data_IF_040138869090
#
_entry.id   IF_040138869090
#
_cell.length_a   1.000
_cell.length_b   1.000
_cell.length_c   1.000
_cell.angle_alpha   90.00
_cell.angle_beta   90.00
_cell.angle_gamma   90.00
#
_symmetry.space_group_name_H-M   'P 1'
#
loop_
_entity.id
_entity.type
_entity.pdbx_description
1 polymer ?
#
# COMPACT_ATOMS: atom_id res chain seq x y z
N UNK A 1 -0.41 13.70 -17.18
CA UNK A 1 0.43 13.67 -15.33
C UNK A 1 -0.48 14.67 -15.01
N UNK A 2 -0.80 14.54 -13.45
CA UNK A 2 -1.12 15.86 -12.91
C UNK A 2 -0.25 16.73 -12.54
N UNK A 3 -0.51 17.93 -12.55
CA UNK A 3 0.54 18.89 -12.37
C UNK A 3 1.11 18.54 -11.06
N UNK A 4 0.93 18.58 -10.05
CA UNK A 4 1.03 18.53 -8.55
C UNK A 4 2.11 16.86 -7.99
N UNK A 5 2.08 16.13 -9.27
CA UNK A 5 2.74 15.01 -9.01
C UNK A 5 4.28 15.21 -8.89
N UNK A 6 4.64 14.70 -7.82
CA UNK A 6 6.26 15.08 -7.85
C UNK A 6 7.50 14.28 -6.98
N UNK A 7 6.97 12.70 -7.58
CA UNK A 7 7.01 11.79 -6.62
C UNK A 7 7.70 10.59 -7.89
N UNK A 8 8.34 9.64 -7.65
CA UNK A 8 8.62 8.49 -8.61
C UNK A 8 7.62 7.33 -8.31
N UNK A 9 7.24 6.27 -8.99
CA UNK A 9 6.62 5.52 -8.86
C UNK A 9 6.96 4.21 -7.74
N UNK A 10 8.17 4.27 -7.53
CA UNK A 10 8.91 3.44 -6.58
C UNK A 10 9.83 4.30 -5.00
N UNK A 11 9.43 3.86 -4.42
CA UNK A 11 9.97 4.79 -3.56
C UNK A 11 11.55 4.91 -2.76
N UNK A 12 12.46 5.51 -2.56
CA UNK A 12 13.75 5.57 -2.29
C UNK A 12 14.04 4.42 -1.24
N UNK A 13 14.78 3.71 -1.75
CA UNK A 13 15.77 2.29 -0.74
C UNK A 13 14.53 1.22 -0.45
N UNK A 14 13.70 0.89 -1.59
CA UNK A 14 13.19 -0.30 -2.16
C UNK A 14 13.88 -1.44 -2.39
N UNK A 15 13.96 -2.45 -2.11
CA UNK A 15 14.39 -3.29 -3.06
C UNK A 15 13.65 -4.10 -4.22
N UNK A 16 14.43 -3.20 -5.23
CA UNK A 16 14.31 -3.27 -7.04
C UNK A 16 13.54 -4.82 -6.94
N UNK A 17 13.93 -5.93 -6.35
CA UNK A 17 13.78 -7.33 -6.91
C UNK A 17 12.84 -7.29 -6.44
N UNK A 18 11.79 -6.87 -4.94
CA UNK A 18 10.67 -6.86 -5.20
C UNK A 18 9.49 -6.64 -5.83
N UNK A 19 9.82 -5.79 -7.20
CA UNK A 19 8.52 -5.09 -8.26
C UNK A 19 7.87 -6.11 -8.72
N UNK A 20 7.76 -7.06 -8.38
CA UNK A 20 6.61 -8.01 -9.10
C UNK A 20 6.17 -9.13 -7.99
N UNK A 21 6.38 -8.33 -6.59
CA UNK A 21 5.14 -8.78 -5.53
C UNK A 21 4.01 -7.75 -4.97
N UNK A 22 3.31 -8.49 -4.70
CA UNK A 22 1.85 -7.92 -4.75
C UNK A 22 1.58 -6.89 -3.34
N UNK A 23 2.62 -6.61 -2.31
CA UNK A 23 3.26 -5.81 -1.29
C UNK A 23 3.88 -4.61 -1.50
N UNK A 24 4.51 -4.33 -2.98
CA UNK A 24 5.28 -3.03 -3.80
C UNK A 24 4.66 -2.94 -4.80
N UNK A 25 3.03 -2.38 -4.80
CA UNK A 25 2.55 -1.78 -5.87
C UNK A 25 3.22 -0.65 -6.51
N UNK A 26 3.02 0.04 -7.28
CA UNK A 26 3.63 1.50 -7.77
C UNK A 26 2.83 2.56 -6.96
N UNK A 27 3.32 3.80 -7.01
CA UNK A 27 2.57 4.61 -6.40
C UNK A 27 2.32 5.59 -7.38
N UNK A 28 0.65 5.84 -7.74
CA UNK A 28 -0.17 6.68 -8.91
C UNK A 28 -0.22 7.71 -8.65
N UNK A 29 -0.85 9.12 -9.10
CA UNK A 29 -1.19 9.57 -9.19
C UNK A 29 -3.06 9.74 -9.34
N UNK A 30 -3.11 8.12 -9.59
CA UNK A 30 -4.53 7.90 -10.01
C UNK A 30 -4.66 6.38 -9.61
N UNK A 31 -4.99 6.71 -8.37
CA UNK A 31 -4.85 4.91 -8.19
C UNK A 31 -6.12 4.39 -8.35
N UNK A 32 -6.40 2.84 -8.83
CA UNK A 32 -7.29 2.08 -8.98
C UNK A 32 -6.88 0.72 -8.43
N UNK A 33 -7.70 0.11 -8.12
CA UNK A 33 -7.58 -1.32 -7.75
C UNK A 33 -6.57 -1.36 -6.76
N UNK A 34 -6.39 -0.77 -6.20
CA UNK A 34 -4.93 -0.95 -5.05
C UNK A 34 -3.44 -0.84 -6.11
N UNK A 35 -3.61 -0.87 -7.32
CA UNK A 35 -2.88 -0.46 -8.23
C UNK A 35 -2.04 -2.18 -8.19
N UNK A 36 -2.82 -3.32 -7.93
CA UNK A 36 -3.04 -4.65 -8.51
C UNK A 36 -3.41 -5.32 -8.94
N UNK A 37 -3.70 -6.52 -9.50
CA UNK A 37 -4.02 -7.29 -10.47
C UNK A 37 -4.21 -8.54 -9.87
N UNK A 38 -5.21 -9.08 -9.89
CA UNK A 38 -5.48 -10.55 -9.81
C UNK A 38 -5.33 -11.58 -10.80
N UNK A 39 -4.10 -12.55 -11.18
CA UNK A 39 -4.23 -12.85 -12.34
C UNK A 39 -4.62 -14.38 -12.16
N UNK A 40 -5.96 -15.14 -12.41
CA UNK A 40 -6.26 -16.64 -12.77
C UNK A 40 -5.62 -17.14 -13.93
N UNK A 41 -4.84 -18.18 -13.62
CA UNK A 41 -4.44 -19.45 -14.65
C UNK A 41 -6.19 -20.38 -14.75
N UNK A 42 -6.74 -20.33 -16.05
CA UNK A 42 -7.42 -21.47 -16.01
C UNK A 42 -6.97 -22.25 -17.45
N UNK A 43 -7.42 -23.00 -16.97
CA UNK A 43 -7.31 -24.36 -18.25
C UNK A 43 -7.84 -24.28 -19.56
N UNK A 44 -7.40 -24.01 -20.93
CA UNK A 44 -8.35 -23.73 -21.58
C UNK A 44 -8.25 -25.06 -22.76
N UNK A 45 -8.48 -26.44 -22.60
CA UNK A 45 -8.20 -27.33 -23.38
C UNK A 45 -7.09 -27.76 -22.98
N UNK A 46 -5.95 -27.69 -24.07
CA UNK A 46 -4.63 -28.11 -23.81
C UNK A 46 -3.55 -26.61 -23.55
N UNK A 47 -4.51 -25.33 -23.71
CA UNK A 47 -3.80 -23.98 -23.27
C UNK A 47 -3.83 -23.76 -21.64
N UNK A 48 -2.58 -22.69 -21.24
CA UNK A 48 -3.28 -22.45 -20.23
C UNK A 48 -3.30 -20.74 -20.14
N UNK A 49 -4.33 -20.15 -19.52
CA UNK A 49 -4.63 -18.63 -20.07
C UNK A 49 -4.75 -18.36 -18.74
N UNK A 50 -4.09 -17.05 -18.77
CA UNK A 50 -4.08 -16.04 -17.66
C UNK A 50 -5.38 -14.95 -18.15
N UNK A 51 -5.76 -14.91 -16.63
CA UNK A 51 -6.90 -14.11 -17.06
C UNK A 51 -7.62 -13.27 -15.65
N UNK A 52 -7.23 -11.78 -15.77
CA UNK A 52 -7.31 -10.70 -14.95
C UNK A 52 -8.75 -10.76 -14.12
N UNK A 53 -8.60 -10.47 -13.10
CA UNK A 53 -9.95 -9.89 -12.36
C UNK A 53 -10.32 -8.66 -13.07
N UNK A 54 -9.92 -8.01 -13.66
CA UNK A 54 -10.33 -6.80 -13.91
C UNK A 54 -10.25 -6.41 -15.45
N UNK A 55 -11.59 -6.12 -15.56
CA UNK A 55 -12.22 -5.99 -17.21
C UNK A 55 -11.70 -4.82 -17.36
N UNK A 56 -11.29 -4.62 -18.88
CA UNK A 56 -10.79 -3.99 -19.75
C UNK A 56 -9.30 -3.28 -19.35
N UNK A 57 -8.11 -4.21 -18.46
CA UNK A 57 -7.05 -4.75 -18.48
C UNK A 57 -6.17 -4.87 -19.47
N UNK A 58 -5.69 -3.90 -20.03
CA UNK A 58 -4.89 -4.11 -21.13
C UNK A 58 -3.48 -4.71 -21.03
N UNK A 59 -2.98 -6.01 -21.22
CA UNK A 59 -1.87 -6.62 -20.81
C UNK A 59 -1.25 -7.89 -21.99
N UNK A 60 -0.07 -7.52 -21.55
CA UNK A 60 0.43 -8.61 -22.75
C UNK A 60 0.67 -9.91 -22.11
N UNK A 61 0.45 -10.79 -22.20
CA UNK A 61 0.94 -13.11 -21.75
C UNK A 61 1.94 -13.08 -22.85
N UNK A 62 3.23 -13.34 -22.31
CA UNK A 62 4.45 -14.36 -23.06
C UNK A 62 4.41 -15.49 -22.49
N UNK A 63 3.99 -16.78 -23.58
CA UNK A 63 4.06 -17.74 -22.82
C UNK A 63 6.03 -18.68 -22.92
N UNK A 64 6.49 -18.62 -22.01
CA UNK A 64 8.22 -19.30 -21.96
C UNK A 64 8.55 -20.67 -21.90
N UNK A 65 8.84 -21.10 -22.49
CA UNK A 65 8.84 -22.45 -21.84
C UNK A 65 10.35 -22.69 -21.00
N UNK A 66 10.20 -22.71 -19.81
CA UNK A 66 11.66 -23.04 -19.12
C UNK A 66 11.66 -24.41 -18.63
N UNK A 67 12.25 -25.48 -18.83
CA UNK A 67 12.88 -26.62 -18.75
C UNK A 67 13.54 -26.90 -17.19
N UNK A 68 14.17 -25.72 -17.00
CA UNK A 68 14.41 -25.68 -15.26
C UNK A 68 13.52 -25.40 -13.98
N UNK A 69 12.23 -25.10 -14.43
CA UNK A 69 11.37 -24.66 -12.91
C UNK A 69 10.13 -25.94 -12.90
N UNK A 70 10.15 -26.04 -11.92
CA UNK A 70 9.09 -27.21 -11.69
C UNK A 70 7.16 -26.70 -10.81
N UNK A 71 7.17 -25.39 -10.52
CA UNK A 71 6.06 -24.60 -10.61
C UNK A 71 6.19 -23.71 -11.90
N UNK A 72 4.57 -23.60 -12.07
CA UNK A 72 4.24 -22.09 -13.10
C UNK A 72 4.59 -20.46 -12.24
N UNK A 73 5.13 -20.11 -12.88
CA UNK A 73 5.68 -18.40 -12.63
C UNK A 73 5.14 -17.65 -13.63
N UNK A 74 4.89 -16.59 -12.74
CA UNK A 74 4.26 -15.33 -14.20
C UNK A 74 5.28 -13.98 -12.77
N UNK A 75 5.74 -13.59 -14.18
CA UNK A 75 6.99 -12.49 -13.16
C UNK A 75 6.38 -11.37 -14.93
N UNK A 76 6.15 -10.59 -14.11
CA UNK A 76 5.77 -8.91 -14.56
C UNK A 76 7.16 -8.28 -15.14
N UNK A 77 7.13 -8.20 -16.40
CA UNK A 77 7.92 -7.45 -16.95
C UNK A 77 8.31 -5.91 -16.46
N UNK A 78 9.62 -5.29 -15.85
CA UNK A 78 10.16 -4.13 -15.07
C UNK A 78 9.51 -2.55 -16.03
N UNK A 79 8.59 -2.17 -15.58
CA UNK A 79 8.02 -0.81 -16.14
C UNK A 79 6.64 -0.78 -17.67
N UNK A 80 6.57 -2.21 -17.32
CA UNK A 80 5.22 -2.56 -18.19
C UNK A 80 4.11 -3.71 -17.75
N UNK A 81 3.31 -3.40 -18.37
CA UNK A 81 1.65 -4.28 -17.85
C UNK A 81 2.31 -5.59 -18.99
N UNK A 82 3.17 -6.32 -18.93
CA UNK A 82 3.72 -7.44 -19.73
C UNK A 82 3.81 -8.60 -18.60
N UNK A 83 3.28 -9.57 -18.85
CA UNK A 83 3.40 -10.86 -17.95
C UNK A 83 4.03 -12.11 -18.49
N UNK A 84 5.27 -12.34 -18.52
CA UNK A 84 6.04 -13.98 -18.50
C UNK A 84 5.72 -14.89 -17.47
N UNK A 85 4.62 -16.12 -18.47
CA UNK A 85 4.78 -17.31 -17.84
C UNK A 85 5.58 -18.13 -18.14
N UNK A 86 6.69 -18.29 -17.24
CA UNK A 86 7.30 -19.59 -16.97
C UNK A 86 6.45 -21.18 -16.66
N UNK A 87 6.31 -21.66 -17.93
CA UNK A 87 5.70 -23.18 -17.85
C UNK A 87 6.42 -24.23 -16.94
N UNK A 88 5.67 -24.75 -15.71
CA UNK A 88 6.16 -25.45 -14.71
C UNK A 88 5.32 -26.52 -14.99
N UNK A 89 5.35 -27.56 -14.08
CA UNK A 89 4.91 -29.22 -13.52
C UNK A 89 3.63 -29.23 -12.91
N UNK A 90 3.67 -28.17 -11.97
CA UNK A 90 2.97 -27.64 -10.99
C UNK A 90 2.26 -26.58 -11.11
N UNK A 91 0.88 -26.99 -10.38
CA UNK A 91 -0.34 -26.18 -10.48
C UNK A 91 0.25 -24.66 -10.09
N UNK A 92 -0.63 -23.61 -10.67
CA UNK A 92 -0.26 -22.26 -10.65
C UNK A 92 -1.46 -22.05 -9.38
N UNK A 93 -1.12 -21.44 -8.61
CA UNK A 93 -2.16 -20.72 -7.81
C UNK A 93 -2.39 -18.94 -7.83
N UNK A 94 -3.59 -18.59 -7.84
CA UNK A 94 -4.08 -17.54 -7.96
C UNK A 94 -2.91 -16.21 -7.45
N UNK A 95 -2.38 -15.60 -8.15
CA UNK A 95 -1.51 -14.52 -7.39
C UNK A 95 -1.90 -12.98 -7.72
N UNK A 96 -1.36 -12.53 -7.17
CA UNK A 96 -1.44 -10.65 -7.14
C UNK A 96 -0.15 -10.17 -7.55
N UNK A 97 -0.50 -9.30 -8.70
CA UNK A 97 0.79 -8.41 -9.05
C UNK A 97 0.09 -7.06 -9.20
N UNK A 98 1.13 -6.43 -9.23
CA UNK A 98 1.08 -4.81 -9.24
C UNK A 98 1.50 -4.37 -10.91
N UNK A 99 0.24 -3.54 -11.08
CA UNK A 99 0.55 -2.78 -12.59
C UNK A 99 0.08 -1.39 -12.60
N UNK A 100 0.93 -0.77 -13.91
CA UNK A 100 0.89 -0.01 -13.71
C UNK A 100 -0.84 0.84 -14.39
N UNK A 101 -1.04 1.64 -13.56
CA UNK A 101 -2.72 2.37 -14.19
C UNK A 101 -2.52 3.72 -14.63
N UNK A 102 -1.79 4.23 -15.13
CA UNK A 102 -1.75 5.68 -16.47
C UNK A 102 -1.72 5.00 -17.81
N UNK A 103 -1.31 3.69 -17.94
CA UNK A 103 -1.54 2.74 -19.68
C UNK A 103 -2.73 2.53 -19.47
N UNK A 104 -3.36 2.52 -18.76
CA UNK A 104 -5.05 2.89 -18.51
C UNK A 104 -6.53 3.10 -18.03
N UNK A 105 -6.36 4.07 -18.67
CA UNK A 105 -7.30 4.81 -18.31
C UNK A 105 -9.05 4.41 -18.51
N UNK A 106 -8.83 3.60 -19.10
CA UNK A 106 -10.45 3.01 -19.17
C UNK A 106 -10.60 2.08 -18.02
N UNK A 107 -9.76 1.91 -17.41
CA UNK A 107 -10.05 1.04 -15.43
C UNK A 107 -11.04 1.87 -14.82
N UNK A 108 -11.12 3.01 -15.18
CA UNK A 108 -12.40 4.06 -14.50
C UNK A 108 -13.88 3.86 -15.23
N UNK A 109 -13.85 3.43 -16.65
CA UNK A 109 -14.83 3.34 -17.79
C UNK A 109 -15.80 2.39 -17.03
N UNK A 110 -15.07 1.33 -16.37
CA UNK A 110 -15.06 -0.22 -15.35
C UNK A 110 -16.01 0.10 -14.54
N UNK A 111 -15.16 0.73 -13.37
CA UNK A 111 -15.22 0.99 -12.33
C UNK A 111 -16.55 2.32 -12.54
N UNK A 112 -16.69 3.46 -12.71
CA UNK A 112 -17.98 3.91 -13.02
C UNK A 112 -19.17 3.82 -13.96
N UNK A 113 -18.36 2.70 -14.42
CA UNK A 113 -19.91 2.90 -15.81
C UNK A 113 -19.83 3.95 -16.94
N UNK A 114 -18.69 4.93 -16.94
CA UNK A 114 -18.89 5.71 -17.82
C UNK A 114 -17.86 5.29 -18.88
N UNK A 115 -18.22 6.20 -20.47
CA UNK A 115 -17.14 5.81 -21.39
C UNK A 115 -15.93 7.07 -21.08
N UNK A 116 -15.40 6.62 -21.23
CA UNK A 116 -13.75 7.74 -21.47
C UNK A 116 -14.11 8.02 -22.69
N UNK A 117 -13.71 9.72 -22.89
CA UNK A 117 -13.80 10.50 -24.29
C UNK A 117 -11.96 11.22 -23.64
N UNK A 118 -11.58 11.21 -24.70
CA UNK A 118 -10.02 11.67 -24.67
C UNK A 118 -10.38 13.03 -24.61
N UNK A 119 -9.55 13.72 -23.61
CA UNK A 119 -9.73 15.19 -23.49
C UNK A 119 -9.56 16.10 -24.64
N UNK A 120 -10.88 16.94 -24.44
CA UNK A 120 -11.11 17.93 -25.27
C UNK A 120 -10.20 19.25 -24.25
N UNK A 121 -9.65 20.09 -24.69
CA UNK A 121 -8.81 21.00 -24.07
C UNK A 121 -9.49 22.08 -24.18
N UNK A 122 -10.97 22.38 -22.99
CA UNK A 122 -11.36 23.54 -22.51
C UNK A 122 -10.60 24.94 -22.72
N UNK A 123 -11.01 25.97 -23.03
CA UNK A 123 -10.04 27.06 -22.66
C UNK A 123 -10.49 28.00 -21.14
N UNK A 124 -11.45 27.77 -20.51
CA UNK A 124 -11.87 27.98 -19.25
C UNK A 124 -11.84 26.89 -18.13
N UNK A 125 -10.76 26.90 -17.09
CA UNK A 125 -11.03 25.82 -16.35
C UNK A 125 -12.67 25.65 -15.23
N UNK A 126 -13.31 24.57 -15.72
CA UNK A 126 -14.53 23.71 -15.40
C UNK A 126 -14.28 23.80 -13.82
N UNK A 127 -14.99 23.94 -13.03
CA UNK A 127 -15.27 24.34 -11.49
C UNK A 127 -15.37 22.75 -11.24
N UNK A 128 -14.33 22.47 -10.50
CA UNK A 128 -14.24 21.06 -9.12
C UNK A 128 -15.24 20.91 -8.70
N UNK A 129 -15.89 19.69 -8.38
CA UNK A 129 -16.31 19.07 -7.33
C UNK A 129 -15.96 18.17 -6.53
N UNK A 130 -15.59 18.34 -5.64
CA UNK A 130 -15.01 17.26 -4.24
C UNK A 130 -16.30 16.43 -3.81
N UNK A 131 -15.95 15.37 -4.39
CA UNK A 131 -16.68 14.14 -3.48
C UNK A 131 -15.57 13.13 -2.40
N UNK A 132 -16.10 12.55 -1.66
CA UNK A 132 -16.21 12.62 -0.32
C UNK A 132 -16.76 10.73 -0.56
N UNK A 133 -15.84 9.57 -0.45
CA UNK A 133 -16.25 8.31 0.22
C UNK A 133 -16.58 7.79 0.94
N UNK A 134 -15.71 7.71 1.78
CA UNK A 134 -15.72 7.00 2.95
C UNK A 134 -15.43 7.72 3.89
N UNK A 135 -15.34 7.55 5.38
CA UNK A 135 -15.05 7.58 6.32
C UNK A 135 -13.46 7.89 6.34
N UNK A 136 -12.04 8.45 6.59
CA UNK A 136 -10.80 7.87 6.67
C UNK A 136 -10.43 6.95 7.47
N UNK A 137 -11.06 6.41 8.58
CA UNK A 137 -11.14 5.10 9.56
C UNK A 137 -11.28 3.85 8.57
N UNK A 138 -12.36 4.16 7.54
CA UNK A 138 -12.31 3.12 6.72
C UNK A 138 -11.10 2.80 5.50
N UNK A 139 -10.38 3.85 5.73
CA UNK A 139 -8.93 3.70 4.98
C UNK A 139 -8.07 3.15 5.89
N UNK A 140 -7.98 3.30 7.27
CA UNK A 140 -6.88 3.56 8.32
C UNK A 140 -6.92 1.93 8.89
N UNK A 141 -7.95 1.34 8.67
CA UNK A 141 -8.13 0.22 9.37
C UNK A 141 -7.37 -0.64 8.17
N UNK A 142 -7.72 -0.98 6.93
CA UNK A 142 -7.55 -1.79 6.49
C UNK A 142 -6.15 -1.97 6.01
N UNK A 143 -5.81 -0.93 6.02
CA UNK A 143 -3.88 -0.46 6.21
C UNK A 143 -3.73 -0.54 7.50
N UNK A 144 -3.85 -0.85 8.52
CA UNK A 144 -2.86 -1.17 9.89
C UNK A 144 -3.36 -2.63 10.04
N UNK A 145 -4.66 -3.07 9.51
CA UNK A 145 -4.90 -4.75 9.85
C UNK A 145 -4.33 -5.61 8.49
N UNK A 146 -3.94 -5.26 7.57
CA UNK A 146 -3.20 -5.90 6.39
C UNK A 146 -2.15 -5.82 6.19
N UNK A 147 -1.62 -4.55 6.48
CA UNK A 147 -0.44 -3.87 6.30
C UNK A 147 0.07 -3.40 5.20
N UNK A 148 -1.33 -2.81 4.78
CA UNK A 148 -1.36 -2.32 3.08
C UNK A 148 -0.07 -1.13 3.13
N UNK A 149 0.94 -1.40 2.04
CA UNK A 149 1.95 -0.60 1.91
C UNK A 149 1.59 0.58 0.92
N UNK A 150 0.70 -0.14 -0.02
CA UNK A 150 -0.15 0.89 -0.79
C UNK A 150 -1.31 2.23 -0.63
N UNK A 151 -1.91 1.74 0.64
CA UNK A 151 -2.54 2.36 1.48
C UNK A 151 -2.10 3.73 2.11
N UNK A 152 -0.77 3.09 2.75
CA UNK A 152 0.30 4.13 3.55
C UNK A 152 0.68 5.07 2.78
N UNK A 153 1.36 4.79 1.31
CA UNK A 153 1.99 4.98 0.24
C UNK A 153 0.89 6.48 0.00
N UNK A 154 0.07 5.61 -0.61
CA UNK A 154 -1.12 7.31 -1.19
C UNK A 154 -1.31 7.76 -0.23
N UNK A 155 -1.65 7.43 1.08
CA UNK A 155 -2.82 8.17 2.49
C UNK A 155 -0.88 9.48 2.19
N UNK A 156 0.39 8.96 2.37
CA UNK A 156 1.40 9.99 2.67
C UNK A 156 1.22 11.28 1.54
N UNK A 157 1.57 11.29 0.06
CA UNK A 157 0.52 11.52 -0.82
C UNK A 157 -0.31 12.27 -0.94
N UNK A 158 -1.52 11.75 -0.30
CA UNK A 158 -2.99 12.46 -0.16
C UNK A 158 -2.38 13.64 0.81
N UNK A 159 -2.05 13.18 2.02
CA UNK A 159 -1.56 14.41 2.79
C UNK A 159 -0.35 15.83 2.70
N UNK A 160 0.50 14.96 1.64
CA UNK A 160 1.20 15.82 0.87
C UNK A 160 0.43 16.82 -0.37
N UNK A 161 -0.51 16.51 -0.58
CA UNK A 161 -1.38 17.40 -2.01
C UNK A 161 -2.27 18.36 -0.92
N UNK A 162 -2.77 17.80 0.40
CA UNK A 162 -3.95 18.40 0.91
C UNK A 162 -2.74 19.67 1.79
N UNK A 163 -1.64 19.69 2.19
CA UNK A 163 -0.86 20.36 3.00
C UNK A 163 -0.31 21.36 2.22
N UNK A 164 0.33 21.20 1.25
CA UNK A 164 1.57 21.65 0.21
C UNK A 164 0.96 21.40 -1.46
N UNK A 165 0.07 21.24 -1.54
CA UNK A 165 -0.38 21.55 -2.95
C UNK A 165 0.17 20.52 -4.17
N UNK A 166 1.16 19.64 -3.88
CA UNK A 166 2.05 18.80 -4.15
C UNK A 166 1.75 17.45 -3.66
N UNK A 167 1.91 16.63 -4.67
CA UNK A 167 2.37 14.93 -4.10
C UNK A 167 3.65 14.67 -3.95
N UNK A 168 4.25 14.57 -3.12
CA UNK A 168 5.70 14.72 -2.85
C UNK A 168 5.90 13.85 -1.24
N UNK A 169 6.38 12.69 -1.31
CA UNK A 169 6.61 11.98 0.22
C UNK A 169 7.53 12.56 0.93
N UNK A 170 8.94 13.44 -0.01
CA UNK A 170 9.98 13.97 0.96
C UNK A 170 9.41 15.55 1.33
N UNK A 171 8.82 16.04 0.32
CA UNK A 171 8.58 17.24 1.42
C UNK A 171 7.66 17.23 2.48
N UNK A 172 6.66 16.25 2.55
CA UNK A 172 5.53 16.15 3.70
C UNK A 172 6.51 15.77 4.53
N UNK A 173 7.30 14.67 4.64
CA UNK A 173 8.23 14.04 5.65
C UNK A 173 8.81 15.59 6.13
N UNK A 174 9.63 15.74 5.51
CA UNK A 174 10.34 17.13 6.11
C UNK A 174 9.38 18.58 6.91
N UNK A 175 7.96 18.39 6.43
CA UNK A 175 6.90 19.22 7.24
C UNK A 175 6.85 18.62 8.32
N UNK A 176 6.11 17.41 8.21
CA UNK A 176 6.04 16.99 9.81
C UNK A 176 6.68 16.87 10.53
N UNK A 177 8.32 16.25 10.11
CA UNK A 177 9.38 16.54 11.04
C UNK A 177 9.44 17.49 11.97
N UNK A 178 9.19 19.06 10.96
CA UNK A 178 9.62 19.78 11.37
C UNK A 178 8.43 20.52 12.53
N UNK A 179 7.28 20.30 12.07
CA UNK A 179 6.28 20.41 12.42
C UNK A 179 5.67 19.77 14.12
N UNK A 180 4.97 18.29 13.26
CA UNK A 180 4.15 17.70 14.64
C UNK A 180 5.07 16.83 15.42
N UNK A 181 6.23 16.15 14.32
CA UNK A 181 7.38 15.62 15.58
C UNK A 181 9.01 16.26 15.91
N UNK A 182 8.36 17.58 15.53
CA UNK A 182 9.58 18.54 15.85
C UNK A 182 10.16 18.17 17.23
N UNK A 183 9.48 17.62 18.38
CA UNK A 183 9.58 16.93 19.64
C UNK A 183 10.06 15.82 19.77
N UNK A 184 10.11 15.14 19.18
CA UNK A 184 10.70 13.53 19.00
C UNK A 184 12.07 13.48 19.86
N UNK A 185 12.15 12.50 20.14
CA UNK A 185 13.44 12.37 21.34
C UNK A 185 14.60 12.12 21.17
N UNK A 186 14.38 11.35 18.91
CA UNK A 186 15.44 11.93 18.85
C UNK A 186 15.07 11.58 17.16
N UNK A 187 15.37 12.60 16.32
CA UNK A 187 15.45 12.93 14.83
C UNK A 187 15.19 11.34 13.72
N UNK A 188 14.42 10.78 13.82
CA UNK A 188 13.91 9.63 13.35
C UNK A 188 14.60 10.02 11.26
N UNK A 189 15.45 9.04 10.61
CA UNK A 189 15.23 8.85 9.28
C UNK A 189 14.59 7.98 8.99
N UNK A 190 13.50 9.07 8.04
CA UNK A 190 11.76 8.60 7.62
C UNK A 190 12.19 8.45 6.37
N UNK A 191 11.68 7.93 5.14
CA UNK A 191 12.00 7.94 3.65
C UNK A 191 10.79 7.40 3.31
N UNK A 192 9.61 6.59 3.92
CA UNK A 192 8.60 6.43 2.80
C UNK A 192 7.37 6.22 4.13
N UNK A 193 5.93 6.06 3.19
CA UNK A 193 4.82 5.61 4.44
C UNK A 193 4.90 4.68 4.59
N UNK A 194 4.87 3.46 3.78
CA UNK A 194 5.17 2.10 3.97
C UNK A 194 6.00 1.28 4.79
N UNK A 195 7.00 1.68 5.20
CA UNK A 195 8.46 1.28 5.63
C UNK A 195 8.98 -0.04 5.15
N UNK A 196 8.51 0.10 3.39
CA UNK A 196 9.41 -0.93 2.54
C UNK A 196 10.94 -0.60 2.46
N UNK A 197 10.96 0.80 2.32
CA UNK A 197 12.54 2.10 2.82
C UNK A 197 13.19 1.21 3.81
N UNK A 198 14.30 0.69 3.17
CA UNK A 198 15.17 0.17 4.33
C UNK A 198 15.98 1.57 4.86
N UNK A 199 16.03 2.58 4.22
CA UNK A 199 16.48 3.91 5.16
C UNK A 199 15.74 4.50 5.94
N UNK A 200 14.23 4.14 6.44
CA UNK A 200 14.06 4.51 7.68
C UNK A 200 14.78 3.36 9.04
N UNK A 201 15.23 4.85 9.82
CA UNK A 201 15.70 4.76 11.47
C UNK A 201 14.17 5.03 12.08
N UNK A 202 14.28 4.58 13.14
CA UNK A 202 13.54 5.22 14.13
C UNK A 202 13.97 4.52 15.54
N UNK A 203 13.79 5.18 16.67
CA UNK A 203 13.97 4.71 17.98
C UNK A 203 12.41 3.84 18.35
N UNK A 204 13.35 3.17 19.57
CA UNK A 204 11.64 2.62 20.50
C UNK A 204 11.06 3.72 21.40
N UNK A 205 11.82 4.33 21.31
CA UNK A 205 11.03 6.11 22.25
C UNK A 205 11.00 6.63 21.25
N UNK A 206 11.15 7.06 19.97
CA UNK A 206 10.34 7.75 18.89
C UNK A 206 9.05 7.22 18.61
N UNK A 207 9.39 5.98 18.78
CA UNK A 207 7.82 5.08 18.80
C UNK A 207 6.81 5.26 19.64
N UNK A 208 7.10 5.20 21.03
CA UNK A 208 6.45 5.61 21.90
C UNK A 208 6.02 6.72 22.39
N UNK A 209 6.76 8.39 21.90
CA UNK A 209 6.17 9.11 21.60
C UNK A 209 5.41 9.37 20.61
N UNK A 210 5.31 8.69 19.21
CA UNK A 210 4.19 9.03 18.45
C UNK A 210 3.05 8.79 18.98
N UNK A 211 2.99 6.90 19.54
CA UNK A 211 1.93 6.67 20.13
C UNK A 211 1.38 7.39 21.17
N UNK A 212 1.98 7.91 22.18
CA UNK A 212 1.11 9.11 22.79
C UNK A 212 0.82 10.41 22.85
N UNK A 213 1.24 10.49 21.79
CA UNK A 213 0.86 11.59 20.42
C UNK A 213 -0.48 11.27 19.93
N UNK A 214 -0.53 10.15 19.41
CA UNK A 214 -2.05 9.61 19.02
C UNK A 214 -3.15 9.33 19.80
N UNK A 215 -2.89 9.03 21.11
CA UNK A 215 -3.31 8.56 21.77
C UNK A 215 -4.04 9.98 22.61
N UNK A 216 -3.34 10.88 22.66
CA UNK A 216 -3.98 12.19 23.42
C UNK A 216 -4.68 13.06 22.77
N UNK A 217 -4.33 12.81 21.10
CA UNK A 217 -5.12 13.78 19.78
C UNK A 217 -6.46 13.05 19.54
N UNK A 218 -5.96 11.26 19.69
CA UNK A 218 -7.21 10.75 19.03
C UNK A 218 -8.22 9.97 19.79
N UNK A 219 -7.60 9.85 21.39
CA UNK A 219 -8.13 8.83 22.04
C UNK A 219 -7.96 7.41 22.01
N UNK A 220 -8.00 6.76 22.74
CA UNK A 220 -7.92 5.60 23.11
C UNK A 220 -8.95 4.94 22.12
N UNK A 221 -10.07 4.64 22.17
CA UNK A 221 -11.38 4.09 21.45
C UNK A 221 -11.21 3.84 20.17
N UNK A 222 -10.53 5.22 19.49
CA UNK A 222 -10.67 4.91 18.30
C UNK A 222 -9.53 4.20 18.07
N UNK A 223 -7.99 4.38 18.79
CA UNK A 223 -7.16 3.74 18.08
C UNK A 223 -7.19 2.17 18.26
N UNK A 224 -8.54 1.57 19.25
CA UNK A 224 -8.57 0.12 19.38
C UNK A 224 -9.06 -0.17 18.03
N UNK A 225 -10.20 0.99 17.37
CA UNK A 225 -10.52 0.45 16.01
C UNK A 225 -9.62 0.44 15.12
N UNK A 226 -8.90 1.19 14.82
CA UNK A 226 -7.83 1.62 13.85
C UNK A 226 -6.36 0.10 13.53
N UNK A 227 -5.83 -0.06 14.67
CA UNK A 227 -5.18 -1.00 15.25
C UNK A 227 -5.65 -2.39 15.23
N UNK A 228 -4.94 -3.51 14.86
CA UNK A 228 -5.26 -4.37 15.14
C UNK A 228 -4.88 -5.33 16.56
N UNK A 229 -6.14 -6.15 16.79
CA UNK A 229 -6.18 -6.78 18.24
C UNK A 229 -5.39 -7.54 18.14
N UNK A 230 -5.37 -7.92 19.54
CA UNK A 230 -4.36 -9.41 19.40
C UNK A 230 -5.25 -10.40 18.97
N UNK A 231 -4.74 -11.54 17.86
CA UNK A 231 -5.61 -12.59 17.00
C UNK A 231 -6.56 -12.16 15.82
N UNK A 232 -6.08 -11.03 15.30
CA UNK A 232 -6.16 -9.99 14.24
C UNK A 232 -5.85 -9.67 13.45
N UNK A 233 -5.87 -9.51 12.21
CA UNK A 233 -5.25 -8.70 11.22
C UNK A 233 -3.78 -9.75 11.12
N UNK A 234 -2.54 -8.51 11.01
CA UNK A 234 -1.53 -9.02 11.17
C UNK A 234 -0.91 -9.69 12.56
N UNK A 235 -1.96 -9.69 13.31
CA UNK A 235 -1.82 -10.43 15.01
C UNK A 235 -2.42 -11.74 14.74
N UNK A 236 -2.95 -12.06 13.69
CA UNK A 236 -3.33 -13.29 14.05
C UNK A 236 -2.91 -14.65 14.08
N UNK A 237 -3.28 -15.20 14.93
CA UNK A 237 -2.73 -16.57 15.59
C UNK A 237 -1.92 -16.06 17.13
N UNK A 238 -1.20 -14.32 17.34
CA UNK A 238 -0.97 -13.74 18.36
C UNK A 238 -1.38 -13.21 19.70
N UNK A 239 -1.41 -13.11 20.91
CA UNK A 239 -1.92 -13.22 21.79
C UNK A 239 -3.36 -13.55 21.84
N UNK A 240 -3.79 -14.63 21.29
CA UNK A 240 -5.00 -15.47 21.55
C UNK A 240 -5.76 -14.85 22.78
N UNK A 241 -5.31 -15.69 24.13
CA UNK A 241 -5.62 -15.31 25.16
C UNK A 241 -5.87 -13.51 25.37
N UNK A 242 -5.12 -12.89 25.06
CA UNK A 242 -4.85 -11.55 25.48
C UNK A 242 -5.48 -10.80 24.22
N UNK A 243 -6.20 -10.92 23.34
CA UNK A 243 -6.60 -10.11 22.76
C UNK A 243 -7.38 -8.82 22.78
N UNK A 244 -8.19 -9.15 24.05
CA UNK A 244 -8.91 -7.17 24.29
C UNK A 244 -8.08 -6.87 25.23
N UNK A 245 -6.56 -6.90 25.48
CA UNK A 245 -5.49 -6.39 26.26
C UNK A 245 -4.74 -5.70 25.19
N UNK A 246 -4.26 -5.99 23.85
CA UNK A 246 -3.27 -5.87 22.98
C UNK A 246 -3.97 -5.18 21.81
N UNK A 247 -3.27 -4.34 21.35
CA UNK A 247 -4.00 -3.25 19.56
C UNK A 247 -2.47 -3.07 19.07
N UNK A 248 -1.77 -3.20 18.26
CA UNK A 248 -0.56 -3.57 17.99
C UNK A 248 -0.29 -3.85 15.90
N UNK A 249 0.92 -2.99 15.65
CA UNK A 249 1.10 -2.79 14.24
C UNK A 249 2.09 -3.63 14.22
N UNK A 250 2.40 -4.36 13.74
CA UNK A 250 3.73 -5.74 13.39
C UNK A 250 4.24 -4.24 12.18
N UNK A 251 5.58 -4.86 12.13
CA UNK A 251 6.52 -4.72 11.17
C UNK A 251 7.72 -5.55 10.41
N UNK A 252 7.54 -6.07 9.28
CA UNK A 252 9.04 -7.35 9.15
C UNK A 252 9.69 -6.99 7.80
N UNK A 253 10.72 -6.69 7.88
CA UNK A 253 11.50 -7.00 6.78
C UNK A 253 12.85 -7.79 7.05
N UNK A 254 13.56 -8.19 6.04
CA UNK A 254 14.38 -8.85 6.12
C UNK A 254 15.86 -8.76 7.24
N UNK A 255 15.38 -9.15 8.07
CA UNK A 255 16.43 -9.41 9.14
C UNK A 255 15.89 -8.08 10.01
N UNK A 256 14.80 -7.37 9.87
CA UNK A 256 14.28 -6.51 10.86
C UNK A 256 12.56 -7.01 11.36
N UNK A 257 12.64 -7.28 12.58
CA UNK A 257 10.83 -7.62 13.16
C UNK A 257 11.14 -6.00 14.32
N UNK A 258 9.58 -5.97 14.18
CA UNK A 258 9.13 -4.73 15.03
C UNK A 258 7.48 -4.95 15.41
N UNK A 259 7.14 -4.49 16.92
CA UNK A 259 6.05 -4.42 16.82
C UNK A 259 6.01 -3.34 17.82
N UNK A 260 5.05 -2.26 17.89
CA UNK A 260 4.48 -1.30 18.35
C UNK A 260 3.05 -1.24 18.59
N UNK A 261 2.35 -0.48 20.01
CA UNK A 261 0.98 -0.47 20.17
C UNK A 261 0.47 -0.18 21.02
N UNK A 262 -0.55 -0.46 22.12
CA UNK A 262 -1.02 -0.31 22.90
C UNK A 262 -1.28 -1.50 23.89
N UNK A 263 -0.72 -1.69 25.12
CA UNK A 263 -1.22 -2.70 26.10
C UNK A 263 -1.99 -2.29 27.04
N UNK A 264 -3.33 -2.95 27.56
CA UNK A 264 -4.09 -2.48 28.58
C UNK A 264 -3.60 -3.27 29.51
N UNK A 265 -2.77 -3.15 30.83
CA UNK A 265 -2.62 -4.24 31.72
C UNK A 265 -4.22 -4.67 32.75
N UNK A 266 -3.68 -5.82 33.41
CA UNK A 266 -4.92 -6.41 34.22
C UNK A 266 -5.09 -4.90 34.83
N UNK A 267 -4.44 -4.14 35.91
CA UNK A 267 -4.75 -3.02 37.03
C UNK A 267 -5.06 -1.76 35.87
N UNK A 268 -5.49 -1.99 34.76
CA UNK A 268 -5.90 -0.45 33.55
C UNK A 268 -5.09 0.15 33.68
N UNK A 269 -3.63 -0.12 33.63
CA UNK A 269 -2.68 0.84 33.44
C UNK A 269 -2.24 0.38 31.92
N UNK A 270 -2.52 1.40 30.79
CA UNK A 270 -1.93 1.53 29.45
C UNK A 270 -0.49 1.52 29.62
N UNK A 271 0.06 0.81 28.65
CA UNK A 271 1.41 1.18 28.21
C UNK A 271 1.93 1.09 26.63
N UNK A 272 3.05 1.61 26.77
CA UNK A 272 3.11 1.98 24.73
C UNK A 272 4.44 1.14 24.42
#
# INVERSE_FOLDING_TARGET
LLPNWQTTEYGSGWAWNDYNESYMPERSALPIYGNVVELKLQQAGSRLELKPDIHFFRFAINELADPLTQNIRVVRRQNKNTFDVLNGRQPYTTSQFPFMTYENPRLLEDTLKIEWRERVRFAQALPFKTLHSQPTDSLLKPLMHRSDNFFAEQTLLMVSNKVLGVMSESKIIDTILKTDFKDLPQAPRWADGSGLSRYNLFTPQSFVAILDKMEKEFGLERLKEIFPAGNDGTLRNYYVSDSAFIWAKTGTLSGVVALSGYLLTKKEKLLL
#
